data_IF_962045241913
#
_entry.id   IF_962045241913
#
_cell.length_a   1.000
_cell.length_b   1.000
_cell.length_c   1.000
_cell.angle_alpha   90.00
_cell.angle_beta   90.00
_cell.angle_gamma   90.00
#
_symmetry.space_group_name_H-M   'P 1'
#
loop_
_entity.id
_entity.type
_entity.pdbx_description
1 polymer ?
#
# COMPACT_ATOMS: atom_id res chain seq x y z
N UNK A 1 -4.86 -2.56 -5.14
CA UNK A 1 -5.76 -2.48 -4.26
C UNK A 1 -5.44 -2.96 -2.83
N UNK A 2 -5.79 -2.35 -1.73
CA UNK A 2 -4.92 -2.74 -0.37
C UNK A 2 -4.98 -2.10 0.50
N UNK A 3 -6.40 -0.87 0.90
CA UNK A 3 -6.02 -0.01 1.90
C UNK A 3 -6.91 -0.01 3.15
N UNK A 4 -6.76 0.06 4.04
CA UNK A 4 -7.03 -0.48 5.17
C UNK A 4 -7.50 1.21 5.78
N UNK A 5 -9.06 1.27 6.10
CA UNK A 5 -9.56 2.31 6.63
C UNK A 5 -9.77 2.13 8.30
N UNK A 6 -9.64 3.17 9.31
CA UNK A 6 -9.47 2.99 10.18
C UNK A 6 -10.04 4.20 11.09
N UNK A 7 -11.44 4.37 12.06
CA UNK A 7 -11.76 5.05 12.91
C UNK A 7 -10.46 5.99 13.39
N UNK A 8 -10.10 7.14 13.22
CA UNK A 8 -9.01 7.95 13.59
C UNK A 8 -9.10 8.38 15.42
N UNK A 9 -10.62 8.24 15.74
CA UNK A 9 -10.78 8.26 17.70
C UNK A 9 -10.68 7.28 18.39
N UNK A 10 -10.98 5.95 17.41
CA UNK A 10 -10.82 4.97 18.21
C UNK A 10 -9.96 4.24 17.78
N UNK A 11 -8.97 4.06 16.61
CA UNK A 11 -8.57 3.38 16.53
C UNK A 11 -8.97 1.91 15.60
N UNK A 12 -9.93 1.84 15.81
CA UNK A 12 -11.01 0.79 15.34
C UNK A 12 -10.90 0.49 13.66
N UNK A 13 -10.33 -0.97 12.90
CA UNK A 13 -10.72 -1.14 11.58
C UNK A 13 -12.02 -1.04 11.02
N UNK A 14 -12.40 0.09 10.28
CA UNK A 14 -13.79 0.32 9.84
C UNK A 14 -13.79 -1.26 8.27
N UNK A 15 -12.92 -1.50 7.92
CA UNK A 15 -12.55 -1.85 6.50
C UNK A 15 -11.59 -2.16 5.71
N UNK A 16 -11.47 -2.87 4.90
CA UNK A 16 -10.31 -2.83 3.82
C UNK A 16 -10.54 -3.07 2.47
N UNK A 17 -10.57 -1.86 1.46
CA UNK A 17 -10.68 -1.86 0.54
C UNK A 17 -9.75 -2.93 -0.66
N UNK A 18 -10.04 -4.00 -1.25
CA UNK A 18 -9.68 -4.86 -2.27
C UNK A 18 -10.63 -4.88 -3.62
N UNK A 19 -10.04 -5.81 -3.92
CA UNK A 19 -10.59 -5.96 -5.75
C UNK A 19 -11.53 -6.59 -5.34
N UNK A 20 -12.03 -7.73 -4.06
CA UNK A 20 -13.29 -8.10 -4.21
C UNK A 20 -14.13 -7.02 -3.42
N UNK A 21 -13.89 -6.12 -2.55
CA UNK A 21 -15.11 -5.40 -2.02
C UNK A 21 -14.00 -3.24 -2.44
N UNK A 22 -14.04 -3.25 -3.87
CA UNK A 22 -14.00 -1.62 -4.04
C UNK A 22 -14.41 -0.86 -3.30
N UNK A 23 -15.48 -0.40 -2.76
CA UNK A 23 -16.42 0.68 -1.54
C UNK A 23 -16.27 0.15 -0.65
N UNK A 24 -16.34 0.92 0.51
CA UNK A 24 -16.60 1.03 1.67
C UNK A 24 -17.10 2.12 2.06
N UNK A 25 -18.60 2.43 2.97
CA UNK A 25 -19.57 3.38 3.32
C UNK A 25 -19.01 3.54 4.30
N UNK A 26 -18.47 4.64 4.66
CA UNK A 26 -17.32 5.06 6.09
C UNK A 26 -18.60 6.18 6.70
N UNK A 27 -19.20 7.24 6.10
CA UNK A 27 -20.50 7.97 6.73
C UNK A 27 -21.73 7.82 5.98
N UNK A 28 -22.66 8.04 6.14
CA UNK A 28 -23.60 8.49 5.69
C UNK A 28 -24.29 9.88 5.84
N UNK A 29 -25.23 10.27 4.59
CA UNK A 29 -25.79 11.60 4.66
C UNK A 29 -27.03 11.40 5.17
N UNK A 30 -27.06 12.33 5.59
CA UNK A 30 -28.63 13.03 6.34
C UNK A 30 -29.71 12.80 5.43
N UNK A 31 -30.91 12.35 5.77
CA UNK A 31 -31.98 12.83 4.60
C UNK A 31 -32.39 13.95 4.87
N UNK A 32 -32.30 13.91 3.65
CA UNK A 32 -32.73 15.71 3.28
C UNK A 32 -34.55 15.86 3.72
N UNK A 33 -34.50 17.58 3.66
CA UNK A 33 -35.44 18.01 4.66
C UNK A 33 -36.97 18.24 3.28
N UNK A 34 -38.01 18.45 4.23
CA UNK A 34 -39.37 18.61 2.86
C UNK A 34 -39.98 20.22 3.31
N UNK A 35 -39.27 20.58 1.79
CA UNK A 35 -39.85 22.12 1.50
C UNK A 35 -41.76 22.46 1.88
N UNK A 36 -41.74 23.67 1.75
CA UNK A 36 -43.43 23.48 1.73
C UNK A 36 -44.09 23.08 0.92
N UNK A 37 -43.72 22.98 -0.35
CA UNK A 37 -44.38 22.19 -1.77
C UNK A 37 -45.23 21.26 -1.42
N UNK A 38 -44.16 20.14 -0.57
CA UNK A 38 -44.95 18.91 -0.37
C UNK A 38 -45.75 19.03 0.80
N UNK A 39 -46.81 20.10 1.35
CA UNK A 39 -47.19 20.05 2.48
C UNK A 39 -48.43 20.88 1.87
N UNK A 40 -48.48 21.15 0.61
CA UNK A 40 -49.47 21.80 -0.19
C UNK A 40 -50.95 20.62 0.13
N UNK A 41 -52.20 21.10 0.05
CA UNK A 41 -53.53 20.84 0.14
C UNK A 41 -54.17 21.77 -0.85
N UNK A 42 -55.92 21.24 -0.96
CA UNK A 42 -56.59 21.81 -1.56
C UNK A 42 -56.61 22.98 -0.26
N UNK A 43 -56.75 22.54 0.48
CA UNK A 43 -57.47 23.71 1.70
C UNK A 43 -56.22 24.72 1.84
N UNK A 44 -55.05 24.20 1.42
CA UNK A 44 -53.98 25.09 2.35
C UNK A 44 -53.23 25.32 0.48
N UNK A 45 -52.98 26.27 -0.08
CA UNK A 45 -52.39 26.16 -1.37
C UNK A 45 -50.75 26.77 -1.07
N UNK A 46 -50.63 27.73 0.29
CA UNK A 46 -49.36 27.93 0.22
C UNK A 46 -48.91 28.08 2.09
N UNK A 47 -48.87 26.28 1.97
CA UNK A 47 -48.37 26.53 3.14
C UNK A 47 -46.50 26.82 3.70
N UNK A 48 -46.54 27.00 4.93
CA UNK A 48 -45.31 27.83 5.37
C UNK A 48 -44.81 26.70 6.51
N UNK A 49 -45.08 25.48 6.27
CA UNK A 49 -44.33 24.25 6.64
C UNK A 49 -43.57 23.48 6.07
N UNK A 50 -42.56 23.29 6.90
CA UNK A 50 -40.93 22.92 5.98
C UNK A 50 -40.64 21.77 7.32
N UNK A 51 -39.76 20.83 6.48
CA UNK A 51 -39.24 19.68 7.68
C UNK A 51 -37.52 20.55 7.26
N UNK A 52 -36.61 20.72 8.46
CA UNK A 52 -35.26 20.44 8.36
C UNK A 52 -34.93 19.01 7.62
N UNK A 53 -33.74 19.19 7.50
CA UNK A 53 -32.85 17.60 6.64
C UNK A 53 -32.67 16.95 7.76
N UNK A 54 -31.86 16.24 8.25
CA UNK A 54 -31.56 15.48 9.49
C UNK A 54 -29.71 15.24 9.00
N UNK A 55 -29.20 15.41 10.05
CA UNK A 55 -27.97 15.79 10.08
C UNK A 55 -27.15 14.18 9.38
N UNK A 56 -25.59 14.76 8.57
CA UNK A 56 -24.93 13.60 8.32
C UNK A 56 -24.11 13.15 9.59
N UNK A 57 -23.95 11.87 8.78
CA UNK A 57 -22.54 11.03 9.93
C UNK A 57 -21.60 12.01 9.35
N UNK A 58 -20.99 12.48 10.81
CA UNK A 58 -19.07 13.08 10.34
C UNK A 58 -18.00 12.31 10.92
N UNK A 59 -17.09 11.67 10.19
CA UNK A 59 -16.20 10.34 11.02
C UNK A 59 -14.35 11.26 10.08
N UNK A 60 -13.64 10.85 11.19
CA UNK A 60 -12.14 11.41 11.17
C UNK A 60 -11.64 9.76 10.49
N UNK A 61 -11.07 9.70 9.61
CA UNK A 61 -10.62 8.37 9.13
C UNK A 61 -9.29 8.39 8.97
N UNK A 62 -8.25 7.17 9.31
CA UNK A 62 -6.95 7.11 8.79
C UNK A 62 -7.11 6.14 7.66
N UNK A 63 -6.53 6.56 6.87
CA UNK A 63 -6.12 5.93 5.80
C UNK A 63 -4.53 4.86 5.51
N UNK A 64 -4.84 3.95 5.73
CA UNK A 64 -3.22 3.26 5.39
C UNK A 64 -2.71 2.21 4.12
N UNK A 65 -2.42 2.69 3.24
CA UNK A 65 -2.15 2.44 1.62
C UNK A 65 -1.33 1.48 2.16
N UNK A 66 -1.97 -0.27 2.28
CA UNK A 66 -0.88 -1.84 2.05
C UNK A 66 0.35 -1.81 0.50
N UNK A 67 -0.36 -1.50 -0.10
CA UNK A 67 0.24 -1.51 -1.44
C UNK A 67 1.47 -0.63 -1.55
N UNK A 68 2.51 -1.25 -2.23
CA UNK A 68 3.49 0.24 -2.39
C UNK A 68 3.56 0.20 -4.37
N UNK A 69 3.72 -1.43 -4.60
CA UNK A 69 4.33 -1.67 -5.78
C UNK A 69 3.75 -2.86 -6.32
N UNK A 70 2.93 -3.20 -7.55
CA UNK A 70 3.16 -4.76 -8.31
C UNK A 70 4.48 -5.73 -8.53
N UNK A 71 5.05 -5.20 -7.99
CA UNK A 71 6.89 -5.37 -8.29
C UNK A 71 7.92 -4.98 -7.71
N UNK A 72 8.28 -5.85 -6.51
CA UNK A 72 9.52 -5.41 -5.85
C UNK A 72 10.59 -5.90 -5.99
N UNK A 73 12.03 -5.19 -6.48
CA UNK A 73 13.63 -5.54 -6.62
C UNK A 73 14.12 -5.83 -5.22
N UNK A 74 14.16 -7.38 -5.70
CA UNK A 74 15.56 -7.53 -4.72
C UNK A 74 17.31 -8.41 -4.91
N UNK A 75 17.94 -8.05 -4.49
CA UNK A 75 19.34 -8.38 -5.04
C UNK A 75 20.45 -7.73 -4.46
N UNK A 76 21.63 -8.08 -4.28
CA UNK A 76 22.83 -7.35 -3.64
C UNK A 76 22.96 -6.28 -3.73
N UNK A 77 23.72 -5.23 -3.42
CA UNK A 77 23.98 -3.67 -3.87
C UNK A 77 24.91 -4.22 -5.49
N UNK A 78 24.49 -3.21 -6.35
CA UNK A 78 25.53 -3.32 -7.78
C UNK A 78 24.73 -4.37 -8.81
N UNK A 79 23.97 -4.90 -8.34
CA UNK A 79 22.83 -6.83 -8.83
C UNK A 79 22.57 -6.11 -10.27
N UNK A 80 22.10 -4.75 -10.90
CA UNK A 80 21.59 -3.81 -11.55
C UNK A 80 19.72 -3.60 -11.71
N UNK A 81 19.26 -3.33 -10.57
CA UNK A 81 18.36 -3.57 -10.18
C UNK A 81 17.39 -1.52 -10.65
N UNK A 82 18.52 -0.51 -10.14
CA UNK A 82 18.00 0.44 -10.90
C UNK A 82 18.42 0.80 -11.95
N UNK A 83 19.78 0.00 -12.68
CA UNK A 83 19.55 -0.06 -14.09
C UNK A 83 18.28 -0.67 -14.75
N UNK A 84 17.80 -1.87 -14.47
CA UNK A 84 16.86 -2.20 -14.91
C UNK A 84 15.72 -1.53 -14.79
N UNK A 85 15.36 -0.84 -13.32
CA UNK A 85 14.16 0.18 -13.64
C UNK A 85 14.18 0.83 -14.39
N UNK A 86 15.34 2.11 -14.25
CA UNK A 86 15.37 2.99 -15.40
C UNK A 86 15.22 2.45 -16.89
N UNK A 87 15.69 0.78 -17.36
CA UNK A 87 15.49 0.60 -18.58
C UNK A 87 14.00 0.58 -18.77
N UNK A 88 13.05 -0.31 -18.05
CA UNK A 88 12.10 -0.69 -18.78
C UNK A 88 10.82 0.37 -18.38
N UNK A 89 11.42 1.15 -17.59
CA UNK A 89 10.51 2.40 -17.46
C UNK A 89 10.64 3.55 -17.80
N UNK A 90 9.29 3.73 -18.70
CA UNK A 90 9.40 5.01 -19.77
C UNK A 90 9.69 6.54 -19.19
N UNK A 91 9.53 6.68 -18.05
CA UNK A 91 9.81 7.86 -17.47
C UNK A 91 10.63 7.86 -16.11
N UNK A 92 10.92 9.27 -16.29
CA UNK A 92 11.97 9.46 -14.56
C UNK A 92 11.71 9.07 -13.40
N UNK A 93 12.02 7.72 -13.06
CA UNK A 93 11.67 7.39 -11.90
C UNK A 93 11.21 8.05 -10.33
N UNK A 94 10.24 8.11 -10.44
CA UNK A 94 9.71 9.07 -9.29
C UNK A 94 10.47 8.40 -7.70
N UNK A 95 10.71 9.50 -7.11
CA UNK A 95 11.32 8.98 -5.66
C UNK A 95 10.07 9.15 -5.31
N UNK A 96 9.20 7.92 -4.35
CA UNK A 96 7.72 8.20 -3.51
C UNK A 96 8.61 8.44 -2.16
N UNK A 97 7.80 9.52 -1.91
CA UNK A 97 8.17 9.74 -0.03
C UNK A 97 6.90 9.06 0.31
N UNK A 98 7.17 8.21 1.14
CA UNK A 98 6.12 7.25 2.05
C UNK A 98 6.62 7.98 3.53
N UNK A 99 5.16 8.48 4.60
CA UNK A 99 5.57 8.60 5.49
C UNK A 99 5.84 7.69 6.59
N UNK A 100 5.81 5.99 6.03
CA UNK A 100 6.83 4.92 6.97
C UNK A 100 7.57 4.61 6.73
N UNK A 101 8.59 5.26 5.88
CA UNK A 101 9.73 4.63 5.34
C UNK A 101 10.91 5.74 5.24
N UNK A 102 11.94 5.37 6.17
CA UNK A 102 13.21 6.40 6.34
C UNK A 102 13.88 6.00 5.47
N UNK A 103 13.67 5.18 4.28
CA UNK A 103 14.49 5.05 3.12
C UNK A 103 13.33 5.31 1.79
N UNK A 104 13.70 6.23 0.78
CA UNK A 104 12.58 6.52 -0.05
C UNK A 104 12.96 5.06 -1.55
N UNK A 105 12.14 4.73 -1.29
CA UNK A 105 12.04 3.37 -2.23
C UNK A 105 11.97 4.50 -3.92
N UNK A 106 12.92 3.42 -4.86
CA UNK A 106 12.42 4.41 -6.27
C UNK A 106 11.53 3.97 -6.61
N UNK A 107 10.52 4.21 -7.27
CA UNK A 107 9.73 3.65 -8.08
C UNK A 107 9.64 3.72 -9.59
N UNK A 108 8.96 2.84 -10.65
CA UNK A 108 9.09 2.89 -11.61
C UNK A 108 7.98 2.71 -11.94
N UNK A 109 7.08 3.25 -13.34
CA UNK A 109 6.03 2.94 -13.46
C UNK A 109 6.33 2.13 -15.27
N UNK A 110 5.94 1.10 -15.17
CA UNK A 110 6.28 0.80 -16.68
C UNK A 110 4.25 0.44 -16.99
N UNK A 111 4.57 1.28 -18.54
CA UNK A 111 2.83 1.42 -19.08
C UNK A 111 3.13 0.48 -19.91
N UNK A 112 1.67 -0.47 -20.54
CA UNK A 112 1.76 -0.86 -21.32
C UNK A 112 0.32 -0.92 -22.39
N UNK A 113 -0.30 -0.99 -23.46
CA UNK A 113 -1.96 -0.22 -23.83
C UNK A 113 -2.75 -1.49 -22.75
N UNK A 114 -2.68 -2.39 -22.52
CA UNK A 114 -3.27 -3.43 -21.69
C UNK A 114 -3.27 -2.56 -20.37
N UNK A 115 -2.03 -2.52 -19.26
CA UNK A 115 -2.00 -2.27 -17.79
C UNK A 115 -0.33 -1.51 -17.51
N UNK A 116 -0.76 -0.83 -16.42
CA UNK A 116 -0.29 0.00 -15.55
C UNK A 116 0.96 -1.16 -14.80
N UNK A 117 1.95 -1.10 -14.87
CA UNK A 117 2.85 -1.68 -13.86
C UNK A 117 3.80 -0.95 -12.97
N UNK A 118 3.46 -0.95 -11.67
CA UNK A 118 4.39 -0.20 -10.46
C UNK A 118 5.74 -1.32 -9.98
N UNK A 119 6.80 -1.03 -10.25
CA UNK A 119 8.06 -1.49 -9.74
C UNK A 119 9.06 -0.74 -8.94
N UNK A 120 8.92 -0.85 -7.64
CA UNK A 120 9.77 -1.16 -6.89
C UNK A 120 11.12 -1.07 -6.59
N UNK A 121 12.41 -0.13 -6.20
CA UNK A 121 13.15 -0.64 -6.22
C UNK A 121 13.31 -0.88 -4.34
N UNK A 122 13.51 -1.99 -3.83
CA UNK A 122 13.37 -2.33 -2.74
C UNK A 122 15.02 -1.73 -2.02
N UNK A 123 15.74 -0.79 -1.62
CA UNK A 123 17.15 -0.66 -1.09
C UNK A 123 17.11 -1.49 0.40
N UNK A 124 18.08 -2.46 0.38
CA UNK A 124 18.88 -2.39 2.07
C UNK A 124 18.35 -4.24 2.46
N UNK A 125 18.54 -5.04 1.63
CA UNK A 125 18.51 -6.15 2.42
C UNK A 125 19.60 -6.31 3.19
N UNK A 126 20.58 -6.15 2.17
CA UNK A 126 22.47 -6.29 2.98
C UNK A 126 22.80 -4.79 3.94
N UNK A 127 22.53 -3.56 3.92
CA UNK A 127 23.09 -2.48 4.07
C UNK A 127 22.88 -2.92 5.63
N UNK A 128 22.41 -2.92 6.35
CA UNK A 128 21.95 -3.10 7.23
C UNK A 128 22.25 -4.63 7.88
N UNK A 129 22.20 -5.53 7.35
CA UNK A 129 22.76 -6.98 8.13
C UNK A 129 24.22 -6.90 8.76
N UNK A 130 25.10 -6.33 8.13
CA UNK A 130 26.48 -6.24 8.65
C UNK A 130 26.36 -5.45 10.32
N UNK A 131 25.42 -4.26 10.37
CA UNK A 131 25.14 -4.08 11.91
C UNK A 131 24.84 -3.89 12.87
N UNK A 132 24.61 -5.40 12.62
CA UNK A 132 23.37 -5.61 13.97
C UNK A 132 21.91 -4.81 13.93
N UNK A 133 21.81 -4.02 13.28
CA UNK A 133 20.45 -2.63 14.06
C UNK A 133 19.51 -2.97 13.15
N UNK A 134 18.42 -4.18 13.39
CA UNK A 134 16.94 -4.07 13.24
C UNK A 134 16.56 -3.37 12.02
N UNK A 135 17.40 -3.14 10.81
CA UNK A 135 16.87 -2.76 9.53
C UNK A 135 16.06 -3.28 8.83
N UNK A 136 16.19 -4.79 8.66
CA UNK A 136 15.58 -6.27 8.48
C UNK A 136 14.32 -5.87 8.34
N UNK A 137 13.83 -5.53 9.35
CA UNK A 137 12.32 -5.91 10.09
C UNK A 137 11.39 -4.31 9.11
N UNK A 138 12.25 -3.50 9.31
CA UNK A 138 11.75 -2.11 8.39
C UNK A 138 11.79 -2.17 7.04
N UNK A 139 12.21 -3.24 6.26
CA UNK A 139 12.58 -3.25 4.85
C UNK A 139 11.48 -4.57 4.39
N UNK A 140 11.24 -5.59 5.41
CA UNK A 140 10.30 -6.28 5.42
C UNK A 140 8.95 -5.76 5.42
N UNK A 141 8.54 -5.11 5.93
CA UNK A 141 7.32 -4.33 5.68
C UNK A 141 7.07 -3.41 4.47
N UNK A 142 7.98 -3.60 3.85
CA UNK A 142 7.78 -2.88 2.36
C UNK A 142 7.82 -4.09 0.61
N UNK A 143 8.40 -5.30 1.64
CA UNK A 143 8.51 -6.42 0.58
C UNK A 143 6.72 -7.15 0.88
N UNK A 144 6.65 -7.01 1.90
CA UNK A 144 4.91 -7.46 2.33
C UNK A 144 4.21 -6.81 1.45
N UNK A 145 4.70 -5.51 0.81
CA UNK A 145 3.79 -4.63 0.58
C UNK A 145 3.49 -4.88 -1.56
N UNK A 146 4.36 -5.66 -1.92
CA UNK A 146 4.34 -5.90 -3.11
C UNK A 146 3.49 -7.21 -3.50
N UNK A 147 3.26 -7.30 -4.54
CA UNK A 147 2.41 -8.93 -5.17
C UNK A 147 3.59 -9.78 -5.40
N UNK A 148 4.44 -9.38 -6.22
CA UNK A 148 5.85 -10.09 -6.44
C UNK A 148 6.78 -9.04 -6.12
N UNK A 149 7.55 -10.38 -6.15
CA UNK A 149 9.14 -10.11 -5.62
C UNK A 149 10.31 -10.31 -6.83
N UNK A 150 10.96 -10.27 -7.20
CA UNK A 150 11.63 -10.03 -8.10
C UNK A 150 13.38 -9.88 -7.79
N UNK A 151 13.65 -11.49 -7.84
CA UNK A 151 15.32 -11.22 -7.28
C UNK A 151 16.14 -11.37 -8.63
N UNK A 152 17.15 -9.94 -8.70
CA UNK A 152 18.60 -10.19 -9.25
C UNK A 152 19.32 -10.46 -8.62
N UNK A 153 19.88 -11.50 -9.71
CA UNK A 153 21.69 -11.93 -9.33
C UNK A 153 22.64 -11.68 -10.50
N UNK A 154 23.77 -10.89 -10.29
CA UNK A 154 24.75 -10.54 -11.32
C UNK A 154 24.85 -11.97 -11.51
N UNK A 155 25.22 -12.39 -12.75
CA UNK A 155 25.55 -13.39 -13.19
C UNK A 155 27.16 -13.05 -14.27
N UNK A 156 27.40 -11.83 -14.02
CA UNK A 156 28.60 -11.69 -14.48
C UNK A 156 30.09 -11.86 -13.74
N UNK A 157 29.54 -12.23 -12.57
CA UNK A 157 30.12 -13.19 -10.85
C UNK A 157 30.72 -14.60 -11.75
N UNK A 158 31.43 -15.41 -10.87
CA UNK A 158 31.74 -16.79 -10.65
C UNK A 158 30.84 -17.54 -10.43
N UNK A 159 30.43 -18.42 -10.30
CA UNK A 159 28.88 -19.31 -10.32
C UNK A 159 28.84 -19.76 -9.17
N UNK A 160 30.10 -19.65 -8.04
CA UNK A 160 29.71 -19.85 -6.49
C UNK A 160 29.35 -18.71 -5.53
N UNK A 161 30.00 -17.10 -6.47
CA UNK A 161 29.69 -16.00 -5.65
C UNK A 161 28.04 -15.53 -6.21
N UNK A 162 27.84 -15.82 -6.89
CA UNK A 162 26.32 -15.80 -7.84
C UNK A 162 25.17 -16.24 -6.79
N UNK A 163 25.74 -17.70 -6.76
CA UNK A 163 25.15 -18.99 -5.82
C UNK A 163 24.83 -18.25 -4.04
N UNK A 164 25.69 -17.65 -3.75
CA UNK A 164 26.08 -17.24 -2.58
C UNK A 164 24.96 -16.11 -2.62
N UNK A 165 25.12 -15.26 -3.34
CA UNK A 165 24.50 -14.46 -3.24
C UNK A 165 22.77 -14.61 -3.32
N UNK A 166 22.35 -15.71 -3.81
CA UNK A 166 21.18 -16.14 -4.13
C UNK A 166 20.78 -16.75 -2.29
N UNK A 167 21.48 -17.87 -2.01
CA UNK A 167 21.37 -18.33 -0.69
C UNK A 167 21.63 -16.93 0.17
N UNK A 168 22.12 -15.96 0.48
CA UNK A 168 21.88 -15.11 1.44
C UNK A 168 20.72 -14.14 1.21
N UNK A 169 20.04 -13.94 -0.10
CA UNK A 169 19.01 -13.52 0.06
C UNK A 169 17.62 -14.21 0.60
N UNK A 170 17.92 -15.51 0.09
CA UNK A 170 16.72 -16.74 0.21
C UNK A 170 17.04 -16.94 2.00
N UNK A 171 17.79 -17.35 2.75
CA UNK A 171 17.85 -17.21 3.83
C UNK A 171 17.16 -15.90 4.75
N UNK A 172 18.16 -14.69 4.31
CA UNK A 172 17.04 -13.24 4.69
C UNK A 172 15.70 -13.06 4.82
N UNK A 173 15.23 -13.88 3.33
CA UNK A 173 13.34 -13.93 3.34
C UNK A 173 13.11 -14.98 4.20
N UNK A 174 13.26 -15.98 4.21
CA UNK A 174 13.42 -17.12 5.52
C UNK A 174 12.96 -17.08 6.63
N UNK A 175 13.79 -16.00 7.19
CA UNK A 175 13.91 -15.62 8.50
C UNK A 175 12.69 -14.73 8.60
N UNK A 176 12.61 -14.02 7.56
CA UNK A 176 11.17 -13.16 8.10
C UNK A 176 10.11 -13.84 7.84
N UNK A 177 9.64 -14.83 6.95
CA UNK A 177 8.60 -15.82 7.25
C UNK A 177 8.24 -16.36 8.38
N UNK A 178 9.37 -16.69 9.24
CA UNK A 178 9.61 -17.24 10.28
C UNK A 178 9.04 -16.48 11.79
N UNK A 179 9.26 -15.04 11.67
CA UNK A 179 9.46 -14.47 12.56
C UNK A 179 7.94 -13.39 12.70
N UNK A 180 7.39 -13.21 11.13
CA UNK A 180 5.85 -12.95 11.14
C UNK A 180 4.76 -14.04 11.74
N UNK A 181 4.61 -15.35 11.66
CA UNK A 181 4.71 -16.26 11.95
C UNK A 181 4.51 -16.30 13.42
N UNK A 182 5.34 -16.24 14.53
CA UNK A 182 5.28 -15.78 15.45
C UNK A 182 4.69 -14.82 16.27
N UNK A 183 4.25 -13.63 15.68
CA UNK A 183 3.54 -12.14 15.72
C UNK A 183 2.08 -12.45 15.54
N UNK A 184 1.31 -13.88 15.11
CA UNK A 184 -0.23 -13.32 14.57
C UNK A 184 -0.15 -14.65 15.80
N UNK A 185 -1.60 -14.06 16.78
CA UNK A 185 -2.13 -14.85 17.83
C UNK A 185 -2.88 -15.79 16.70
N UNK A 186 -2.27 -17.23 16.93
CA UNK A 186 -3.43 -17.86 16.89
C UNK A 186 -4.64 -17.95 17.91
N UNK A 187 -6.00 -17.79 16.78
CA UNK A 187 -7.15 -17.85 17.45
C UNK A 187 -7.21 -19.24 17.43
#
# INVERSE_FOLDING_TARGET
>A
SGTMIYSENTGELIGEITEKNPKITVAKGGKGGLGNARFKSSTNQSPRKTIDGEEADRREILLELRLIADIGLLGLPNAGKSTLINTVTNSKSKIGSYAFTTLEPKLGVMENELRTITIADLPGIIDGAAEGQGLGIKFLKHAYRTRFLLHLIDASQDIEEAFNAYETIEQELCLLYTSDAADEPLC
#
